data_IF_161058881221
#
_entry.id   IF_161058881221
#
_cell.length_a   1.000
_cell.length_b   1.000
_cell.length_c   1.000
_cell.angle_alpha   90.00
_cell.angle_beta   90.00
_cell.angle_gamma   90.00
#
_symmetry.space_group_name_H-M   'P 1'
#
loop_
_entity.id
_entity.type
_entity.pdbx_description
1 polymer ?
#
# COMPACT_ATOMS: atom_id res chain seq x y z
N UNK A 1 17.74 34.52 62.24
CA UNK A 1 17.02 33.09 61.82
C UNK A 1 16.04 33.18 61.58
N UNK A 2 15.22 32.78 60.03
CA UNK A 2 14.47 31.71 59.33
C UNK A 2 15.16 30.52 59.14
N UNK A 3 15.04 29.52 59.52
CA UNK A 3 14.57 28.10 58.61
C UNK A 3 14.11 28.02 57.20
N UNK A 4 15.08 27.71 56.36
CA UNK A 4 13.99 27.18 55.06
C UNK A 4 14.60 25.84 54.82
N UNK A 5 13.23 25.44 54.79
CA UNK A 5 13.19 24.30 54.65
C UNK A 5 12.88 23.77 52.98
N UNK A 6 13.27 22.54 52.83
CA UNK A 6 13.60 21.85 51.48
C UNK A 6 12.38 21.63 50.72
N UNK A 7 12.11 21.80 49.88
CA UNK A 7 11.02 21.41 49.11
C UNK A 7 10.92 20.02 48.74
N UNK A 8 10.24 19.73 49.18
CA UNK A 8 9.84 17.76 48.55
C UNK A 8 9.76 18.02 47.07
N UNK A 9 10.23 17.09 45.91
CA UNK A 9 10.59 17.35 44.31
C UNK A 9 9.30 15.40 44.70
N UNK A 10 8.61 16.21 44.20
CA UNK A 10 7.33 14.96 43.84
C UNK A 10 7.77 14.38 42.53
N UNK A 11 7.72 12.64 42.27
CA UNK A 11 8.31 12.17 41.41
C UNK A 11 6.99 11.93 39.89
N UNK A 12 7.88 11.98 38.80
CA UNK A 12 7.11 12.01 38.13
C UNK A 12 5.90 10.46 37.75
N UNK A 13 4.67 10.96 37.03
CA UNK A 13 4.11 9.79 36.72
C UNK A 13 4.89 8.78 36.01
N UNK A 14 5.07 7.58 36.28
CA UNK A 14 5.52 6.05 35.58
C UNK A 14 4.75 6.36 34.35
N UNK A 15 5.40 5.81 33.43
CA UNK A 15 4.85 5.85 31.54
C UNK A 15 3.65 4.83 31.46
N UNK A 16 2.59 4.91 31.04
CA UNK A 16 1.49 3.89 30.53
C UNK A 16 2.01 2.96 30.08
N UNK A 17 1.93 1.34 30.20
CA UNK A 17 2.60 0.26 29.30
C UNK A 17 2.21 0.65 27.70
N UNK A 18 2.94 0.31 26.81
CA UNK A 18 3.09 0.05 25.55
C UNK A 18 1.41 -0.77 25.07
N UNK A 19 0.87 -0.53 24.16
CA UNK A 19 -0.22 -0.78 23.72
C UNK A 19 0.16 -2.23 23.39
N UNK A 20 -0.81 -3.56 23.73
CA UNK A 20 -0.37 -4.82 23.89
C UNK A 20 -0.55 -5.16 22.05
N UNK A 21 0.48 -5.44 21.35
CA UNK A 21 0.67 -5.73 20.16
C UNK A 21 -0.33 -6.73 19.49
N UNK A 22 -1.08 -6.52 18.31
CA UNK A 22 -2.33 -6.82 17.71
C UNK A 22 -1.77 -8.59 17.87
N UNK A 23 -3.12 -9.57 18.35
CA UNK A 23 -2.90 -10.57 18.58
C UNK A 23 -2.71 -11.32 17.04
N UNK A 24 -2.05 -12.45 17.08
CA UNK A 24 -1.95 -13.18 15.11
C UNK A 24 -3.25 -13.62 15.05
N UNK A 25 -3.43 -13.47 13.52
CA UNK A 25 -4.49 -14.41 13.10
C UNK A 25 -4.74 -15.62 13.61
N UNK A 26 -6.07 -15.35 13.64
CA UNK A 26 -6.76 -17.00 14.42
C UNK A 26 -6.54 -17.94 12.72
N UNK A 27 -6.32 -19.29 13.82
CA UNK A 27 -6.42 -20.80 12.87
C UNK A 27 -7.29 -20.57 11.17
N UNK A 28 -8.69 -19.80 11.58
CA UNK A 28 -9.78 -20.06 10.38
C UNK A 28 -8.93 -18.68 9.42
N UNK A 29 -8.21 -17.32 9.38
CA UNK A 29 -7.98 -16.56 8.93
C UNK A 29 -7.05 -16.85 8.14
N UNK A 30 -5.99 -17.33 9.21
CA UNK A 30 -4.68 -18.06 8.28
C UNK A 30 -5.27 -18.76 6.95
N UNK A 31 -5.85 -20.17 7.22
CA UNK A 31 -6.41 -20.91 6.05
C UNK A 31 -7.14 -19.71 5.17
N UNK A 32 -7.77 -19.14 5.42
CA UNK A 32 -8.39 -18.25 4.62
C UNK A 32 -7.31 -17.29 3.47
N UNK A 33 -6.55 -16.69 4.33
CA UNK A 33 -5.11 -16.12 3.39
C UNK A 33 -4.33 -17.68 2.75
N UNK A 34 -4.07 -18.60 3.15
CA UNK A 34 -3.48 -19.27 2.49
C UNK A 34 -4.57 -20.38 0.97
N UNK A 35 -5.72 -19.76 1.17
CA UNK A 35 -6.37 -20.35 0.04
C UNK A 35 -6.71 -19.60 -0.72
N UNK A 36 -6.88 -18.08 -0.77
CA UNK A 36 -6.60 -17.12 -1.52
C UNK A 36 -5.28 -16.89 -2.34
N UNK A 37 -4.14 -17.07 -1.49
CA UNK A 37 -3.14 -16.95 -2.19
C UNK A 37 -2.83 -18.29 -3.00
N UNK A 38 -3.21 -19.11 -2.83
CA UNK A 38 -2.90 -20.79 -3.80
C UNK A 38 -3.50 -20.13 -5.32
N UNK A 39 -5.25 -19.53 -4.74
CA UNK A 39 -5.65 -19.18 -6.00
C UNK A 39 -5.14 -18.49 -7.19
N UNK A 40 -4.72 -17.03 -5.97
CA UNK A 40 -3.86 -15.96 -6.72
C UNK A 40 -2.92 -16.60 -7.49
N UNK A 41 -1.65 -17.21 -7.08
CA UNK A 41 -0.81 -18.02 -7.55
C UNK A 41 -0.96 -19.19 -8.93
N UNK A 42 -1.75 -19.67 -8.58
CA UNK A 42 -2.48 -20.81 -9.69
C UNK A 42 -2.59 -19.85 -11.04
N UNK A 43 -3.71 -18.59 -10.71
CA UNK A 43 -4.53 -17.90 -11.95
C UNK A 43 -3.29 -16.93 -12.55
N UNK A 44 -2.16 -16.19 -11.56
CA UNK A 44 -1.14 -16.03 -12.32
C UNK A 44 -0.05 -16.58 -13.57
N UNK A 45 0.25 -17.73 -12.82
CA UNK A 45 0.86 -19.06 -13.66
C UNK A 45 0.65 -18.97 -14.81
N UNK A 46 -1.09 -19.19 -14.94
CA UNK A 46 -1.53 -19.81 -16.04
C UNK A 46 -1.61 -18.58 -16.77
N UNK A 47 -2.32 -17.49 -16.46
CA UNK A 47 -2.11 -16.05 -16.98
C UNK A 47 -0.76 -16.08 -17.77
N UNK A 48 0.20 -15.51 -17.32
CA UNK A 48 1.77 -16.04 -17.83
C UNK A 48 2.09 -16.85 -18.61
N UNK A 49 1.79 -18.20 -18.55
CA UNK A 49 1.92 -19.17 -19.80
C UNK A 49 0.96 -19.21 -20.82
N UNK A 50 -0.50 -18.69 -20.76
CA UNK A 50 -0.83 -18.92 -21.52
C UNK A 50 -1.85 -17.73 -22.59
N UNK A 51 -1.53 -16.46 -21.65
CA UNK A 51 -2.47 -15.39 -21.50
C UNK A 51 -3.42 -15.34 -20.74
N UNK A 52 -4.01 -13.76 -20.69
CA UNK A 52 -5.11 -13.77 -20.07
C UNK A 52 -6.74 -14.42 -20.55
N UNK A 53 -7.05 -14.23 -21.30
CA UNK A 53 -7.98 -14.57 -22.31
C UNK A 53 -8.42 -16.41 -22.37
N UNK A 54 -7.31 -16.91 -22.53
CA UNK A 54 -7.29 -18.36 -22.70
C UNK A 54 -7.57 -19.19 -21.44
N UNK A 55 -7.25 -18.62 -20.45
CA UNK A 55 -7.82 -19.11 -19.08
C UNK A 55 -8.70 -18.92 -18.40
N UNK A 56 -9.58 -19.95 -18.50
CA UNK A 56 -11.11 -20.24 -17.90
C UNK A 56 -11.12 -20.36 -15.77
N UNK A 57 -11.92 -19.72 -15.91
CA UNK A 57 -12.08 -19.71 -14.29
C UNK A 57 -11.90 -21.67 -13.73
N UNK A 58 -12.55 -22.42 -14.36
CA UNK A 58 -12.66 -23.66 -14.19
C UNK A 58 -11.08 -24.27 -13.88
N UNK A 59 -10.45 -23.97 -14.73
CA UNK A 59 -9.07 -24.58 -14.87
C UNK A 59 -8.03 -24.05 -13.37
N UNK A 60 -8.45 -22.63 -13.70
CA UNK A 60 -7.55 -21.68 -11.96
C UNK A 60 -7.98 -22.63 -10.76
N UNK A 61 -10.00 -23.13 -10.62
CA UNK A 61 -10.09 -23.58 -9.79
C UNK A 61 -9.52 -24.86 -9.32
N UNK A 62 -9.08 -25.69 -10.31
CA UNK A 62 -9.05 -26.84 -10.78
C UNK A 62 -7.13 -27.29 -10.38
N UNK A 63 -6.75 -25.86 -10.70
CA UNK A 63 -4.93 -25.31 -10.38
C UNK A 63 -4.68 -25.66 -8.63
N UNK A 64 -6.30 -24.90 -8.36
CA UNK A 64 -5.76 -24.44 -7.16
C UNK A 64 -6.38 -25.71 -6.02
N UNK A 65 -6.92 -26.51 -6.59
CA UNK A 65 -7.60 -27.22 -5.48
C UNK A 65 -8.76 -27.18 -4.62
N UNK A 66 -9.41 -26.24 -5.15
CA UNK A 66 -10.85 -25.35 -4.87
C UNK A 66 -12.11 -25.66 -5.93
N UNK A 67 -13.38 -25.57 -5.43
CA UNK A 67 -14.03 -25.25 -6.22
C UNK A 67 -14.33 -23.61 -6.82
N UNK A 68 -15.01 -23.97 -8.07
CA UNK A 68 -15.33 -22.63 -8.37
C UNK A 68 -16.40 -21.49 -7.55
N UNK A 69 -17.02 -22.53 -6.99
CA UNK A 69 -18.00 -21.33 -5.61
C UNK A 69 -16.74 -20.85 -4.89
N UNK A 70 -15.47 -21.55 -4.64
CA UNK A 70 -14.95 -21.28 -3.27
C UNK A 70 -13.95 -20.07 -3.87
N UNK A 71 -13.91 -20.00 -5.25
CA UNK A 71 -13.06 -19.25 -6.34
C UNK A 71 -13.60 -17.91 -5.82
N UNK A 72 -14.90 -17.79 -6.36
CA UNK A 72 -15.67 -16.50 -6.32
C UNK A 72 -15.99 -15.91 -5.13
N UNK A 73 -15.55 -16.88 -3.82
CA UNK A 73 -16.20 -16.59 -2.70
C UNK A 73 -14.67 -15.46 -2.40
N UNK A 74 -13.55 -15.85 -2.71
CA UNK A 74 -12.50 -15.01 -2.29
C UNK A 74 -12.07 -14.21 -3.61
N UNK A 75 -12.35 -14.01 -5.11
CA UNK A 75 -12.28 -13.16 -5.76
C UNK A 75 -13.56 -13.08 -6.97
N UNK A 76 -14.23 -12.01 -6.81
CA UNK A 76 -15.63 -11.97 -7.43
C UNK A 76 -15.52 -11.86 -8.79
N UNK A 77 -14.62 -11.20 -9.49
CA UNK A 77 -13.97 -11.24 -10.96
C UNK A 77 -13.02 -11.71 -11.42
N UNK A 78 -12.29 -12.12 -12.65
CA UNK A 78 -11.83 -12.68 -13.21
C UNK A 78 -10.54 -11.82 -13.01
N UNK A 79 -10.40 -10.17 -13.07
CA UNK A 79 -9.74 -9.56 -12.92
C UNK A 79 -9.21 -9.69 -11.87
N UNK A 80 -9.59 -9.58 -10.82
CA UNK A 80 -9.51 -9.43 -9.22
C UNK A 80 -7.91 -10.85 -8.80
N UNK A 81 -8.15 -11.85 -9.71
CA UNK A 81 -7.28 -12.80 -9.53
C UNK A 81 -5.75 -11.88 -9.69
N UNK A 82 -5.49 -11.45 -10.63
CA UNK A 82 -4.32 -10.38 -10.95
C UNK A 82 -3.72 -9.60 -9.93
N UNK A 83 -4.73 -8.70 -9.23
CA UNK A 83 -4.38 -7.80 -8.25
C UNK A 83 -4.60 -8.66 -6.83
N UNK A 84 -4.03 -9.78 -6.42
CA UNK A 84 -4.16 -10.37 -5.26
C UNK A 84 -3.39 -9.50 -4.53
N UNK A 85 -2.27 -9.20 -4.28
CA UNK A 85 -1.44 -8.62 -3.34
C UNK A 85 -1.57 -7.15 -3.06
N UNK A 86 -1.96 -6.56 -4.44
CA UNK A 86 -3.06 -5.04 -4.13
C UNK A 86 -4.22 -4.70 -3.29
N UNK A 87 -5.11 -5.96 -2.82
CA UNK A 87 -5.98 -5.71 -2.05
C UNK A 87 -5.77 -5.11 -0.64
N UNK A 88 -4.68 -4.88 -0.59
CA UNK A 88 -3.93 -5.20 1.24
C UNK A 88 -3.07 -3.74 1.11
N UNK A 89 -2.82 -3.33 -0.39
CA UNK A 89 -1.86 -2.22 -0.98
C UNK A 89 -2.87 -0.80 -0.03
N UNK A 90 -4.03 -0.53 -0.38
CA UNK A 90 -4.65 0.55 0.31
C UNK A 90 -4.98 0.52 2.05
N UNK A 91 -5.31 -0.64 2.31
CA UNK A 91 -4.96 -0.97 3.73
C UNK A 91 -3.44 -0.43 4.29
N UNK A 92 -2.67 -0.90 3.93
CA UNK A 92 -1.11 -0.58 4.25
C UNK A 92 -0.84 1.06 3.72
N UNK A 93 -1.60 1.79 3.13
CA UNK A 93 -1.27 2.91 3.38
C UNK A 93 -1.93 4.00 3.85
N UNK A 94 -3.09 3.77 3.78
CA UNK A 94 -4.02 4.43 5.19
C UNK A 94 -3.17 3.98 6.37
N UNK A 95 -3.10 2.54 6.59
CA UNK A 95 -2.23 2.47 8.15
C UNK A 95 -0.86 3.34 8.59
N UNK A 96 -0.11 3.70 7.11
CA UNK A 96 1.15 4.52 6.86
C UNK A 96 1.18 5.56 7.36
N UNK A 97 -0.09 6.48 6.79
CA UNK A 97 -0.69 7.71 6.52
C UNK A 97 -1.45 8.05 8.48
N UNK A 98 -2.05 7.12 8.96
CA UNK A 98 -3.16 7.47 10.58
C UNK A 98 -1.79 7.22 11.83
N UNK A 99 -1.06 5.84 11.33
CA UNK A 99 -0.20 5.12 12.29
C UNK A 99 1.34 6.14 12.26
N UNK A 100 1.28 7.04 11.42
CA UNK A 100 2.81 7.91 11.66
C UNK A 100 3.46 8.72 12.64
N UNK A 101 4.32 8.47 13.14
CA UNK A 101 4.92 9.00 15.02
C UNK A 101 4.77 10.38 14.95
N UNK A 102 4.64 10.58 16.00
CA UNK A 102 4.03 12.16 15.90
C UNK A 102 5.21 13.28 15.28
N UNK A 103 4.88 14.35 14.79
CA UNK A 103 5.61 15.29 14.39
C UNK A 103 6.14 14.50 12.57
N UNK A 104 6.00 13.50 12.58
CA UNK A 104 6.54 12.65 10.77
C UNK A 104 5.27 13.51 9.79
N UNK A 105 5.72 13.93 8.70
CA UNK A 105 4.77 14.71 7.77
C UNK A 105 4.21 13.28 7.31
N UNK A 106 2.73 13.69 6.66
CA UNK A 106 1.97 12.47 5.79
C UNK A 106 3.24 12.08 4.82
N UNK A 107 3.96 13.18 3.79
CA UNK A 107 4.48 12.61 2.02
C UNK A 107 6.13 11.48 3.29
N UNK A 108 6.46 12.04 4.04
CA UNK A 108 7.68 11.26 4.86
C UNK A 108 7.34 9.93 5.07
N UNK A 109 5.75 9.34 6.00
CA UNK A 109 5.05 8.20 6.25
C UNK A 109 5.09 7.70 4.91
N UNK A 110 4.32 8.20 3.66
CA UNK A 110 4.44 7.38 2.51
C UNK A 110 5.50 6.98 1.89
N UNK A 111 6.60 7.79 2.14
CA UNK A 111 8.07 7.75 1.27
C UNK A 111 8.32 6.15 2.23
N UNK A 112 8.56 6.15 3.21
CA UNK A 112 8.78 5.10 4.02
C UNK A 112 8.39 3.89 4.06
N UNK A 113 7.03 3.96 3.19
CA UNK A 113 5.87 2.48 3.00
C UNK A 113 6.41 2.58 2.33
N UNK A 114 6.90 3.19 0.61
CA UNK A 114 6.91 2.80 -0.74
C UNK A 114 8.38 2.04 -0.55
N UNK A 115 9.73 2.59 0.37
CA UNK A 115 11.19 2.26 0.66
C UNK A 115 10.56 1.07 0.99
N UNK A 116 9.93 0.87 1.49
CA UNK A 116 9.49 -0.68 2.69
C UNK A 116 9.50 -1.53 1.48
N UNK A 117 8.26 -1.18 1.00
CA UNK A 117 7.41 -2.35 -0.29
C UNK A 117 8.02 -2.77 -1.18
N UNK A 118 9.08 -1.49 -1.74
CA UNK A 118 10.12 -1.88 -2.54
C UNK A 118 11.37 -2.73 -2.71
N UNK A 119 12.09 -2.96 -1.53
CA UNK A 119 12.81 -3.75 -1.02
C UNK A 119 12.40 -5.18 -1.51
N UNK A 120 11.51 -5.48 -1.47
CA UNK A 120 10.58 -6.65 -1.93
C UNK A 120 10.41 -6.93 -3.76
N UNK A 121 10.23 -5.59 -4.25
CA UNK A 121 10.40 -5.73 -5.84
C UNK A 121 11.75 -5.55 -6.43
N UNK A 122 12.91 -5.39 -5.39
CA UNK A 122 14.33 -4.81 -5.70
C UNK A 122 15.45 -5.74 -6.58
N UNK A 123 14.78 -7.56 -6.56
CA UNK A 123 15.14 -8.19 -7.14
C UNK A 123 15.52 -8.83 -8.66
N UNK A 124 15.07 -7.47 -9.20
CA UNK A 124 14.52 -7.87 -10.88
C UNK A 124 14.18 -9.33 -11.12
N UNK A 125 12.67 -9.20 -10.48
CA UNK A 125 11.91 -10.21 -10.59
C UNK A 125 11.61 -10.60 -11.86
N UNK A 126 11.86 -11.71 -12.86
CA UNK A 126 11.14 -11.34 -14.21
C UNK A 126 9.70 -11.67 -14.09
N UNK A 127 9.10 -12.32 -12.85
CA UNK A 127 7.34 -12.54 -12.91
C UNK A 127 6.94 -10.83 -12.94
N UNK A 128 7.55 -10.26 -12.27
CA UNK A 128 6.70 -8.63 -12.34
C UNK A 128 6.96 -8.12 -13.81
N UNK A 129 7.68 -8.46 -14.23
CA UNK A 129 8.19 -7.82 -15.69
C UNK A 129 7.08 -8.15 -16.25
N UNK A 130 6.85 -9.37 -16.12
CA UNK A 130 5.89 -10.44 -16.88
C UNK A 130 4.73 -9.94 -16.59
N UNK A 131 4.21 -10.03 -15.57
CA UNK A 131 2.91 -9.17 -14.59
C UNK A 131 2.40 -7.90 -15.20
N UNK A 132 3.46 -7.38 -15.21
CA UNK A 132 3.24 -5.25 -16.40
C UNK A 132 2.82 -5.87 -17.82
N UNK A 133 3.63 -6.27 -18.15
CA UNK A 133 3.42 -6.87 -19.70
C UNK A 133 1.69 -7.85 -20.01
N UNK A 134 1.15 -8.32 -18.91
CA UNK A 134 0.72 -8.71 -19.33
C UNK A 134 -1.04 -8.04 -18.86
N UNK A 135 -0.65 -7.07 -17.67
CA UNK A 135 -1.43 -5.88 -17.53
C UNK A 135 -1.59 -4.87 -18.74
N UNK A 136 -1.02 -4.79 -19.17
CA UNK A 136 -0.39 -3.81 -20.29
C UNK A 136 -1.18 -4.27 -21.71
N UNK A 137 -1.03 -5.40 -21.83
CA UNK A 137 -1.61 -5.77 -22.96
C UNK A 137 -3.16 -6.58 -22.98
N UNK A 138 -3.43 -6.49 -22.02
CA UNK A 138 -4.80 -6.85 -22.10
C UNK A 138 -5.73 -5.96 -21.83
N UNK A 139 -6.65 -5.59 -22.25
CA UNK A 139 -7.62 -3.95 -22.04
C UNK A 139 -8.17 -4.48 -20.89
N UNK A 140 -9.21 -5.44 -20.87
CA UNK A 140 -9.89 -6.00 -19.16
C UNK A 140 -8.59 -5.67 -18.38
N UNK A 141 -7.13 -5.80 -17.73
CA UNK A 141 -6.99 -5.56 -16.72
C UNK A 141 -6.36 -4.37 -16.65
N UNK A 142 -6.09 -3.35 -17.78
CA UNK A 142 -5.69 -2.08 -17.57
C UNK A 142 -7.15 -1.80 -17.12
N UNK A 143 -8.74 -1.60 -17.50
CA UNK A 143 -9.50 -1.14 -17.19
C UNK A 143 -10.17 -1.26 -15.39
N UNK A 144 -9.51 -2.43 -15.31
CA UNK A 144 -9.54 -2.54 -13.95
C UNK A 144 -8.87 -2.25 -13.12
N UNK A 145 -7.54 -2.11 -13.54
CA UNK A 145 -6.22 -1.34 -12.91
C UNK A 145 -6.51 -0.08 -12.25
N UNK A 146 -7.19 0.72 -13.63
CA UNK A 146 -7.40 1.99 -13.39
C UNK A 146 -8.26 2.49 -12.79
N UNK A 147 -9.45 1.56 -12.31
CA UNK A 147 -10.82 1.46 -11.47
C UNK A 147 -10.21 1.22 -9.97
N UNK A 148 -9.54 0.11 -9.38
CA UNK A 148 -8.89 0.13 -8.63
C UNK A 148 -8.04 1.39 -8.12
N UNK A 149 -6.99 2.05 -8.94
CA UNK A 149 -6.32 3.10 -8.50
C UNK A 149 -6.69 4.27 -8.27
N UNK A 150 -8.09 4.23 -8.90
CA UNK A 150 -8.78 5.42 -8.38
C UNK A 150 -9.42 5.56 -7.39
N UNK A 151 -10.02 4.22 -6.86
CA UNK A 151 -10.33 3.99 -5.21
C UNK A 151 -9.44 3.85 -4.42
N UNK A 152 -7.99 3.86 -4.58
CA UNK A 152 -7.09 3.99 -3.46
C UNK A 152 -7.12 5.45 -3.59
N UNK A 153 -6.37 6.06 -4.80
CA UNK A 153 -6.31 7.43 -4.32
C UNK A 153 -7.65 8.22 -3.91
N UNK A 154 -9.05 7.75 -3.86
CA UNK A 154 -10.27 8.52 -2.88
C UNK A 154 -9.83 8.16 -1.59
N UNK A 155 -9.40 6.99 -1.61
CA UNK A 155 -9.73 6.30 0.08
C UNK A 155 -7.98 6.97 0.97
N UNK A 156 -7.06 6.91 0.10
CA UNK A 156 -5.62 7.74 0.76
C UNK A 156 -6.03 9.00 0.64
N UNK A 157 -6.71 9.91 -0.41
CA UNK A 157 -7.04 11.63 -0.18
C UNK A 157 -7.88 11.81 1.06
N UNK A 158 -8.56 10.94 1.77
CA UNK A 158 -9.74 11.02 2.76
C UNK A 158 -8.54 10.96 4.31
N UNK A 159 -8.02 10.08 3.32
CA UNK A 159 -7.22 9.62 4.82
C UNK A 159 -5.87 10.94 5.43
N UNK A 160 -5.78 11.16 4.13
CA UNK A 160 -4.88 12.19 4.46
C UNK A 160 -5.74 13.73 4.93
N UNK A 161 -6.62 13.94 4.68
CA UNK A 161 -7.27 15.05 4.89
C UNK A 161 -7.65 14.84 6.50
N UNK A 162 -8.23 13.68 6.57
CA UNK A 162 -8.28 13.67 8.37
C UNK A 162 -7.52 13.80 8.68
N UNK A 163 -6.70 13.79 8.55
CA UNK A 163 -4.84 13.21 9.51
C UNK A 163 -4.05 14.82 9.42
N UNK A 164 -4.51 15.55 8.61
CA UNK A 164 -3.82 16.92 8.34
C UNK A 164 -4.76 17.76 8.35
N UNK A 165 -6.18 17.80 8.71
CA UNK A 165 -7.22 18.68 9.53
C UNK A 165 -7.69 19.29 8.70
N UNK A 166 -7.37 19.14 7.04
CA UNK A 166 -8.16 19.72 6.18
C UNK A 166 -9.43 19.08 5.69
N UNK A 167 -10.35 19.95 4.58
CA UNK A 167 -11.46 19.44 4.14
C UNK A 167 -11.12 18.09 3.54
N UNK A 168 -11.96 17.43 3.56
CA UNK A 168 -12.41 16.23 2.91
C UNK A 168 -12.30 15.75 0.93
N UNK A 169 -12.57 17.32 0.37
CA UNK A 169 -12.10 17.86 -0.74
C UNK A 169 -11.23 18.45 -0.98
N UNK A 170 -10.16 18.84 0.14
CA UNK A 170 -9.23 19.38 -0.61
C UNK A 170 -8.32 18.92 -1.72
N UNK A 171 -8.25 19.91 -2.74
CA UNK A 171 -7.29 19.45 -3.82
C UNK A 171 -6.20 18.73 -3.58
N UNK A 172 -5.39 19.21 -2.81
CA UNK A 172 -4.15 18.87 -2.53
C UNK A 172 -4.21 18.00 -1.78
N UNK A 173 -5.18 16.86 -1.12
CA UNK A 173 -4.92 15.73 -0.79
C UNK A 173 -5.25 14.52 -1.34
N UNK A 174 -6.21 15.23 -2.64
CA UNK A 174 -6.10 14.04 -3.75
C UNK A 174 -5.07 14.03 -4.54
N UNK A 175 -4.20 15.31 -4.89
CA UNK A 175 -3.39 15.63 -5.64
C UNK A 175 -2.26 14.38 -4.65
N UNK A 176 -1.79 14.72 -3.30
CA UNK A 176 -1.04 14.09 -2.39
C UNK A 176 -0.84 12.50 -2.64
N UNK A 177 -1.97 12.21 -2.99
CA UNK A 177 -2.25 10.71 -2.81
C UNK A 177 -2.04 9.88 -3.92
N UNK A 178 -2.27 11.03 -5.21
CA UNK A 178 -2.20 10.58 -6.33
C UNK A 178 -0.88 10.08 -6.90
N UNK A 179 -0.20 11.71 -6.51
CA UNK A 179 1.20 11.45 -6.62
C UNK A 179 2.14 10.28 -6.16
N UNK A 180 1.68 10.30 -4.62
CA UNK A 180 2.23 9.32 -4.14
C UNK A 180 2.27 8.10 -4.49
N UNK A 181 0.87 7.21 -4.65
CA UNK A 181 0.80 6.33 -5.19
C UNK A 181 1.88 6.10 -6.81
N UNK A 182 1.60 6.73 -7.71
CA UNK A 182 2.53 6.95 -8.49
C UNK A 182 4.09 7.29 -8.57
N UNK A 183 4.56 7.52 -7.34
CA UNK A 183 6.10 7.71 -7.48
C UNK A 183 6.62 6.61 -7.46
N UNK A 184 5.87 5.34 -7.36
CA UNK A 184 7.17 4.52 -7.25
C UNK A 184 7.82 3.58 -8.79
N UNK A 185 6.23 3.54 -9.54
CA UNK A 185 5.74 3.50 -10.60
C UNK A 185 6.65 4.59 -11.58
N UNK A 186 7.20 5.84 -11.62
CA UNK A 186 7.68 6.89 -11.74
C UNK A 186 9.00 6.27 -11.72
N UNK A 187 9.98 6.10 -10.90
CA UNK A 187 10.89 6.03 -10.07
C UNK A 187 11.29 4.84 -10.62
N UNK A 188 10.87 3.91 -10.70
CA UNK A 188 10.99 2.51 -11.40
C UNK A 188 11.74 2.72 -13.14
N UNK A 189 10.66 3.68 -13.55
CA UNK A 189 11.22 4.27 -14.78
C UNK A 189 12.22 4.94 -15.16
N UNK A 190 12.49 5.91 -14.42
CA UNK A 190 13.78 5.95 -14.11
C UNK A 190 15.03 5.31 -13.88
N UNK A 191 14.91 4.94 -12.85
CA UNK A 191 16.04 3.78 -12.43
C UNK A 191 16.44 2.65 -13.71
N UNK A 192 15.56 2.21 -14.55
CA UNK A 192 15.63 1.46 -15.71
C UNK A 192 16.76 1.83 -16.78
N UNK A 193 16.40 3.55 -16.68
CA UNK A 193 17.07 4.22 -17.37
C UNK A 193 18.46 4.87 -16.93
N UNK A 194 18.68 4.74 -15.75
CA UNK A 194 19.87 5.54 -14.72
C UNK A 194 20.08 4.78 -13.93
N UNK A 195 19.89 3.68 -13.44
CA UNK A 195 19.75 3.50 -12.20
C UNK A 195 20.30 3.15 -10.96
N UNK A 196 19.60 4.10 -10.75
CA UNK A 196 19.23 4.76 -9.60
C UNK A 196 17.75 5.06 -8.95
N UNK A 197 16.86 3.51 -8.74
CA UNK A 197 15.17 3.76 -8.53
C UNK A 197 14.93 4.31 -7.09
N UNK A 198 16.05 3.98 -6.19
CA UNK A 198 15.54 4.07 -5.23
C UNK A 198 15.89 5.81 -4.86
N UNK A 199 16.88 5.78 -4.94
CA UNK A 199 17.34 7.58 -5.38
C UNK A 199 16.21 8.60 -5.48
N UNK A 200 15.82 8.00 -7.11
CA UNK A 200 14.71 9.07 -7.77
C UNK A 200 13.45 8.91 -7.16
N UNK A 201 13.13 8.12 -6.03
CA UNK A 201 11.29 7.60 -5.32
C UNK A 201 11.75 8.67 -4.23
N UNK A 202 13.17 8.71 -3.58
CA UNK A 202 13.32 9.81 -2.63
C UNK A 202 13.30 11.11 -2.77
N UNK A 203 13.65 11.62 -4.13
CA UNK A 203 13.65 13.05 -4.17
C UNK A 203 12.59 13.36 -5.06
N UNK A 204 11.66 12.15 -5.41
CA UNK A 204 9.71 12.50 -6.16
C UNK A 204 8.94 12.41 -4.41
N UNK A 205 9.72 11.83 -3.01
CA UNK A 205 8.96 12.09 -2.04
C UNK A 205 9.38 13.40 -1.15
N UNK A 206 10.61 13.90 -1.56
CA UNK A 206 11.11 15.40 -1.07
C UNK A 206 10.10 16.13 -1.68
N UNK A 207 10.37 16.38 -3.29
CA UNK A 207 9.57 17.23 -3.69
C UNK A 207 7.79 17.70 -2.74
N UNK A 208 7.07 15.99 -3.00
CA UNK A 208 5.90 16.17 -2.47
C UNK A 208 5.59 16.53 -1.09
N UNK A 209 7.14 16.34 -0.25
CA UNK A 209 7.10 16.99 1.36
C UNK A 209 7.03 18.44 1.06
N UNK A 210 8.05 18.90 0.42
CA UNK A 210 8.11 20.60 0.48
C UNK A 210 6.96 20.94 -0.31
N UNK A 211 6.39 20.66 -1.15
CA UNK A 211 5.32 21.63 -1.30
C UNK A 211 4.19 21.29 -0.39
N UNK A 212 3.63 19.53 0.53
CA UNK A 212 2.72 20.00 1.48
C UNK A 212 3.43 20.44 2.98
N UNK A 213 4.21 20.92 3.11
CA UNK A 213 4.58 21.55 4.13
C UNK A 213 4.01 23.26 3.78
N UNK A 214 4.34 23.58 2.97
CA UNK A 214 3.71 24.73 2.25
C UNK A 214 2.06 25.48 2.56
N UNK A 215 1.63 23.71 2.16
CA UNK A 215 -0.01 23.76 2.21
C UNK A 215 -0.74 23.49 3.79
N UNK A 216 -0.03 23.00 4.58
CA UNK A 216 -0.23 23.05 5.97
C UNK A 216 0.41 23.98 7.10
N UNK A 217 1.15 24.92 6.65
CA UNK A 217 1.51 26.05 7.14
C UNK A 217 0.58 27.15 6.96
N UNK A 218 -0.18 26.89 6.41
CA UNK A 218 -1.28 28.19 6.44
C UNK A 218 -2.25 28.17 7.29
N UNK A 219 -2.38 29.38 8.31
CA UNK A 219 -3.25 29.55 9.46
C UNK A 219 -4.64 29.29 8.70
#
# INVERSE_FOLDING_TARGET
MPDTEPRSTAPAPDGAPPAPAPAPPGRRERKKAATRRAIADAALRLFLERGYDDVGIREIAEAADVSTTTLFKHFPVKEALVFDEEADLEAHLIAAVRERPPGRSVPAALREHALRHRRAADGGDPRFTAFLGLVDSTPALRDYHQAMWLRHTAALARAVAEESGLAADDPACTALAHFALEAPRAAQAHGDVHGDTREALIRTFDLLDAGWQTITARP
#
